data_IF_995852707295
#
_entry.id   IF_995852707295
#
_cell.length_a   1.000
_cell.length_b   1.000
_cell.length_c   1.000
_cell.angle_alpha   90.00
_cell.angle_beta   90.00
_cell.angle_gamma   90.00
#
_symmetry.space_group_name_H-M   'P 1'
#
loop_
_entity.id
_entity.type
_entity.pdbx_description
1 polymer ?
#
# COMPACT_ATOMS: atom_id res chain seq x y z
N UNK A 1 9.22 4.22 0.16
CA UNK A 1 8.39 4.88 -1.02
C UNK A 1 7.37 6.21 -0.12
N UNK A 2 6.77 5.91 0.85
CA UNK A 2 6.04 7.23 1.61
C UNK A 2 6.77 7.84 1.39
N UNK A 3 8.04 8.89 1.60
CA UNK A 3 8.93 10.12 1.09
C UNK A 3 9.00 10.54 -0.51
N UNK A 4 8.90 9.21 -1.32
CA UNK A 4 9.04 9.57 -2.88
C UNK A 4 7.24 10.05 -3.08
N UNK A 5 6.34 9.18 -2.74
CA UNK A 5 4.99 9.47 -2.84
C UNK A 5 4.80 10.95 -2.42
N UNK A 6 4.91 11.22 -0.92
CA UNK A 6 4.67 12.76 -0.18
C UNK A 6 5.62 14.46 -1.26
N UNK A 7 6.72 13.66 -1.54
CA UNK A 7 7.62 14.39 -2.34
C UNK A 7 6.43 14.92 -3.92
N UNK A 8 5.80 14.17 -4.25
CA UNK A 8 4.98 14.53 -5.09
C UNK A 8 3.62 15.83 -4.90
N UNK A 9 2.84 14.69 -3.66
CA UNK A 9 1.86 16.11 -3.20
C UNK A 9 1.53 14.53 -1.65
N UNK A 10 1.38 15.67 -0.73
CA UNK A 10 1.13 14.73 0.71
C UNK A 10 -0.20 13.75 0.96
N UNK A 11 -1.04 14.63 -0.24
CA UNK A 11 -2.19 13.74 -0.25
C UNK A 11 -2.06 12.64 -0.76
N UNK A 12 -1.08 11.97 -1.76
CA UNK A 12 -0.77 10.80 -2.50
C UNK A 12 -0.89 9.66 -1.58
N UNK A 13 0.26 10.11 -0.47
CA UNK A 13 0.34 8.85 0.66
C UNK A 13 -0.76 8.41 1.47
N UNK A 14 -1.43 9.68 1.54
CA UNK A 14 -3.00 9.42 2.42
C UNK A 14 -3.99 8.39 1.77
N UNK A 15 -4.34 8.31 0.43
CA UNK A 15 -4.74 7.71 -0.45
C UNK A 15 -4.13 6.21 -0.17
N UNK A 16 -3.18 6.19 0.14
CA UNK A 16 -2.07 4.84 -0.54
C UNK A 16 -2.02 3.94 0.88
N UNK A 17 -2.12 4.67 1.90
CA UNK A 17 -2.34 3.93 3.20
C UNK A 17 -3.46 3.81 3.68
N UNK A 18 -4.40 4.90 3.30
CA UNK A 18 -5.91 4.36 4.03
C UNK A 18 -6.71 4.26 3.21
N UNK A 19 -6.88 4.53 2.05
CA UNK A 19 -7.56 4.97 0.97
C UNK A 19 -7.98 3.97 0.09
N UNK A 20 -8.76 2.84 0.71
CA UNK A 20 -9.54 2.17 -0.17
C UNK A 20 -10.86 2.64 -1.03
N UNK A 21 -10.35 3.50 -1.92
CA UNK A 21 -11.47 4.27 -2.45
C UNK A 21 -12.35 3.39 -4.05
N UNK A 22 -13.04 2.24 -2.89
CA UNK A 22 -13.80 1.74 -3.71
C UNK A 22 -15.12 2.63 -3.17
N UNK A 23 -15.38 3.62 -4.54
CA UNK A 23 -16.47 4.38 -4.46
C UNK A 23 -17.75 3.13 -4.69
N UNK A 24 -18.13 2.53 -4.34
CA UNK A 24 -19.55 1.99 -4.93
C UNK A 24 -20.91 2.44 -5.46
N UNK A 25 -21.31 3.46 -5.05
CA UNK A 25 -22.12 4.81 -5.86
C UNK A 25 -22.33 4.35 -7.49
N UNK A 26 -22.82 4.23 -7.75
CA UNK A 26 -23.31 4.23 -9.26
C UNK A 26 -22.75 6.10 -9.66
N UNK A 27 -22.44 6.41 -10.73
CA UNK A 27 -21.15 7.35 -11.33
C UNK A 27 -22.31 8.85 -11.06
N UNK A 28 -23.43 8.35 -11.18
CA UNK A 28 -24.58 9.82 -11.05
C UNK A 28 -24.14 10.30 -9.98
N UNK A 29 -24.16 9.37 -8.66
CA UNK A 29 -24.20 10.14 -7.57
C UNK A 29 -23.42 10.30 -6.82
N UNK A 30 -21.97 10.32 -8.12
CA UNK A 30 -20.73 10.80 -7.24
C UNK A 30 -20.59 12.61 -6.93
N UNK A 31 -20.66 12.56 -5.29
CA UNK A 31 -20.12 13.78 -5.08
C UNK A 31 -18.61 14.46 -5.80
N UNK A 32 -18.36 15.87 -5.21
CA UNK A 32 -17.39 16.18 -6.27
C UNK A 32 -15.90 15.84 -5.40
N UNK A 33 -16.05 15.36 -3.66
CA UNK A 33 -15.08 15.05 -2.78
C UNK A 33 -14.80 13.03 -3.40
N UNK A 34 -16.23 12.51 -3.78
CA UNK A 34 -15.84 11.29 -4.38
C UNK A 34 -14.94 11.20 -5.57
N UNK A 35 -15.55 12.29 -6.57
CA UNK A 35 -14.52 12.50 -7.75
C UNK A 35 -13.33 12.88 -7.60
N UNK A 36 -12.75 13.52 -5.92
CA UNK A 36 -11.67 14.02 -5.99
C UNK A 36 -10.88 12.79 -5.58
N UNK A 37 -11.16 12.21 -4.76
CA UNK A 37 -10.77 10.56 -4.31
C UNK A 37 -10.25 10.16 -5.45
N UNK A 38 -10.88 9.66 -6.57
CA UNK A 38 -10.93 9.16 -7.44
C UNK A 38 -10.08 9.40 -8.25
N UNK A 39 -9.65 10.83 -8.68
CA UNK A 39 -8.56 11.39 -9.22
C UNK A 39 -7.40 11.04 -8.80
N UNK A 40 -7.62 10.96 -7.05
CA UNK A 40 -5.91 11.12 -6.43
C UNK A 40 -5.83 9.53 -6.27
N UNK A 41 -6.65 8.69 -6.10
CA UNK A 41 -6.87 7.30 -6.67
C UNK A 41 -6.08 6.98 -7.80
N UNK A 42 -6.40 7.27 -9.17
CA UNK A 42 -5.81 7.26 -10.37
C UNK A 42 -4.04 7.48 -10.28
N UNK A 43 -4.13 9.12 -9.91
CA UNK A 43 -2.71 9.38 -9.93
C UNK A 43 -1.69 8.88 -9.03
N UNK A 44 -1.70 8.53 -8.02
CA UNK A 44 -1.68 7.29 -7.10
C UNK A 44 -0.90 6.32 -7.51
N UNK A 45 -2.06 5.39 -8.52
CA UNK A 45 -1.30 4.06 -9.00
C UNK A 45 -0.86 4.64 -10.79
N UNK A 46 -1.13 5.66 -11.13
CA UNK A 46 0.11 5.93 -12.03
C UNK A 46 1.32 6.02 -11.40
N UNK A 47 1.57 6.74 -10.24
CA UNK A 47 3.12 7.05 -9.93
C UNK A 47 3.73 5.69 -9.27
N UNK A 48 2.72 5.04 -9.02
CA UNK A 48 3.22 3.53 -8.42
C UNK A 48 3.52 2.81 -9.63
N UNK A 49 2.85 2.82 -10.71
CA UNK A 49 3.03 2.14 -11.87
C UNK A 49 4.68 2.45 -12.59
N UNK A 50 4.86 3.58 -12.30
CA UNK A 50 6.02 4.15 -13.07
C UNK A 50 7.33 3.79 -12.60
N UNK A 51 6.86 3.91 -11.05
CA UNK A 51 8.54 3.66 -9.81
C UNK A 51 8.48 2.19 -9.92
N UNK A 52 7.77 1.27 -10.49
CA UNK A 52 7.59 -0.41 -10.57
C UNK A 52 8.07 -0.86 -11.40
N UNK A 53 9.16 -1.68 -11.23
CA UNK A 53 9.87 -2.73 -12.34
C UNK A 53 8.68 -3.16 -12.91
N UNK A 54 9.32 -4.07 -14.40
CA UNK A 54 7.92 -5.06 -15.15
C UNK A 54 7.24 -5.61 -14.34
N UNK A 55 8.67 -6.43 -13.57
CA UNK A 55 7.83 -7.84 -12.82
C UNK A 55 7.16 -7.57 -11.99
N UNK A 56 7.39 -6.21 -10.34
CA UNK A 56 6.83 -6.23 -9.76
C UNK A 56 5.14 -5.13 -10.13
N UNK A 57 5.56 -4.67 -11.02
CA UNK A 57 3.88 -3.90 -12.31
C UNK A 57 2.90 -5.41 -12.11
N UNK A 58 3.52 -6.09 -12.94
CA UNK A 58 2.77 -7.23 -13.38
C UNK A 58 2.20 -8.52 -11.95
N UNK A 59 2.83 -8.08 -10.86
CA UNK A 59 2.41 -9.36 -10.03
C UNK A 59 1.04 -7.80 -9.21
N UNK A 60 0.87 -6.97 -9.85
CA UNK A 60 -0.16 -5.56 -8.68
C UNK A 60 -1.13 -4.82 -9.25
N UNK A 61 -0.64 -5.39 -11.07
CA UNK A 61 -1.48 -4.82 -12.13
C UNK A 61 -3.40 -5.43 -11.93
N UNK A 62 -3.56 -5.87 -11.40
CA UNK A 62 -4.68 -6.62 -11.28
C UNK A 62 -5.74 -5.74 -10.02
N UNK A 63 -4.77 -5.31 -9.22
CA UNK A 63 -5.46 -4.49 -7.83
C UNK A 63 -6.37 -3.29 -8.18
N UNK A 64 -7.53 -3.19 -7.74
CA UNK A 64 -8.55 -1.98 -7.87
C UNK A 64 -7.94 -0.41 -7.54
N UNK A 65 -7.31 -0.53 -6.06
CA UNK A 65 -6.79 0.48 -5.33
C UNK A 65 -5.32 1.01 -5.66
N UNK A 66 -4.94 2.51 -5.33
CA UNK A 66 -3.65 2.26 -5.13
C UNK A 66 -2.87 1.50 -3.95
N UNK A 67 -3.91 1.88 -2.71
CA UNK A 67 -3.54 0.93 -1.30
C UNK A 67 -3.63 -0.35 -1.74
N UNK A 68 -4.27 -1.44 -2.44
CA UNK A 68 -4.45 -2.49 -2.94
C UNK A 68 -3.02 -2.95 -3.43
N UNK A 69 -2.37 -2.13 -4.40
CA UNK A 69 -1.21 -2.41 -4.83
C UNK A 69 -0.53 -2.16 -3.89
N UNK A 70 0.11 -0.68 -2.92
CA UNK A 70 1.19 -0.95 -1.98
C UNK A 70 1.49 -1.96 -1.40
N UNK A 71 -0.04 -2.75 -0.20
CA UNK A 71 0.08 -3.32 0.66
C UNK A 71 0.55 -4.52 -0.19
N UNK A 72 -0.48 -5.26 -1.27
CA UNK A 72 0.41 -6.44 -1.78
C UNK A 72 1.91 -6.14 -2.10
N UNK A 73 2.62 -5.16 -2.32
CA UNK A 73 3.94 -4.85 -2.38
C UNK A 73 4.77 -4.96 -0.71
N UNK A 74 3.84 -4.07 0.00
CA UNK A 74 4.65 -4.34 1.43
C UNK A 74 4.58 -5.75 2.11
N UNK A 75 3.91 -6.62 1.81
CA UNK A 75 3.89 -7.87 2.25
C UNK A 75 4.25 -8.32 1.43
N UNK A 76 4.81 -8.55 0.54
CA UNK A 76 5.73 -9.32 -0.52
C UNK A 76 7.53 -8.73 -0.29
N UNK A 77 7.78 -7.43 0.30
CA UNK A 77 9.03 -7.42 0.34
C UNK A 77 9.47 -7.40 1.84
N UNK A 78 8.58 -6.98 3.03
CA UNK A 78 8.20 -6.79 4.16
C UNK A 78 7.97 -8.27 5.04
N UNK A 79 7.26 -9.01 4.24
CA UNK A 79 6.70 -9.62 5.23
C UNK A 79 5.23 -9.50 5.73
N UNK A 80 4.08 -10.56 6.17
CA UNK A 80 3.52 -10.25 6.67
C UNK A 80 3.46 -9.70 8.50
N UNK A 81 2.47 -9.00 9.08
CA UNK A 81 2.83 -8.93 10.28
C UNK A 81 2.50 -10.22 10.95
N UNK A 82 2.04 -11.41 10.90
CA UNK A 82 2.11 -12.96 11.33
C UNK A 82 3.75 -13.15 11.23
N UNK A 83 4.62 -13.40 10.38
CA UNK A 83 5.60 -13.40 9.88
C UNK A 83 6.71 -12.85 10.44
N UNK A 84 6.60 -11.59 10.80
CA UNK A 84 7.32 -10.56 11.77
C UNK A 84 6.86 -10.75 13.30
N UNK A 85 6.14 -11.20 13.41
CA UNK A 85 5.55 -11.63 14.82
C UNK A 85 6.25 -12.56 15.45
N UNK A 86 6.69 -13.73 14.53
CA UNK A 86 7.06 -15.00 14.64
C UNK A 86 8.63 -14.63 14.61
N UNK A 87 8.85 -13.61 14.16
CA UNK A 87 10.92 -13.33 13.66
C UNK A 87 11.22 -12.95 15.40
N UNK A 88 10.38 -12.06 15.64
CA UNK A 88 10.70 -11.33 17.16
C UNK A 88 10.49 -12.76 18.25
N UNK A 89 9.19 -13.71 18.49
CA UNK A 89 9.36 -14.15 19.37
C UNK A 89 10.50 -15.61 19.04
N UNK A 90 10.74 -15.76 17.84
CA UNK A 90 12.17 -16.55 17.68
C UNK A 90 13.44 -16.00 18.68
N UNK A 91 13.25 -14.98 18.38
CA UNK A 91 14.87 -14.48 18.70
C UNK A 91 14.83 -13.95 20.33
N UNK A 92 13.58 -13.64 21.13
CA UNK A 92 13.66 -13.69 21.76
C UNK A 92 13.34 -14.70 22.72
N UNK A 93 13.13 -16.06 22.66
CA UNK A 93 13.19 -16.81 22.47
C UNK A 93 14.94 -17.27 23.11
N UNK A 94 15.42 -17.17 22.06
CA UNK A 94 17.19 -17.10 21.59
C UNK A 94 17.98 -16.39 22.37
N UNK A 95 17.48 -15.47 23.06
CA UNK A 95 17.65 -14.21 24.29
C UNK A 95 17.92 -14.88 25.40
N UNK A 96 16.48 -15.17 25.43
CA UNK A 96 16.18 -15.81 26.72
C UNK A 96 17.45 -17.27 27.12
N UNK A 97 17.26 -17.82 26.59
CA UNK A 97 18.03 -18.95 26.33
C UNK A 97 20.04 -19.09 26.32
N UNK A 98 20.20 -17.61 25.93
CA UNK A 98 21.65 -17.25 25.41
C UNK A 98 21.98 -16.53 27.64
N UNK A 99 20.72 -15.96 27.97
CA UNK A 99 20.95 -15.88 29.43
C UNK A 99 20.93 -16.67 30.80
N UNK A 100 20.93 -18.11 30.21
CA UNK A 100 20.81 -19.42 30.98
C UNK A 100 21.77 -19.92 30.91
#
# INVERSE_FOLDING_TARGET
MEYFLQGFEFQIWSIVEEGDLLVTNEKDKWTEDDRKKISLNCKAKSILCCALSKKEFNRVSACKSAMKMWEKLRITYEGTDKVKETRIDILVTQYERFQI
#
